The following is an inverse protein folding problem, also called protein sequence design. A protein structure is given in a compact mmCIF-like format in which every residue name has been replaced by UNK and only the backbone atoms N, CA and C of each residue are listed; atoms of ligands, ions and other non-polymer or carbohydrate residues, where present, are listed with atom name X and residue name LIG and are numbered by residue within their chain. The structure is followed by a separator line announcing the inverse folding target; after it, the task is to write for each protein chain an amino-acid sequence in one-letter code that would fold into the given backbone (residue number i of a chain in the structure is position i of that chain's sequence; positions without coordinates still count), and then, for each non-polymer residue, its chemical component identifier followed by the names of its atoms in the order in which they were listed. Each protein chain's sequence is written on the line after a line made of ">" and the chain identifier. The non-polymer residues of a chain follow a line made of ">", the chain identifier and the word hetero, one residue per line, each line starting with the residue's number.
data_IF_771943870478
#
_entry.id   IF_771943870478
#
_cell.length_a   1.000
_cell.length_b   1.000
_cell.length_c   1.000
_cell.angle_alpha   90.00
_cell.angle_beta   90.00
_cell.angle_gamma   90.00
#
_symmetry.space_group_name_H-M   'P 1'
#
loop_
_entity.id
_entity.type
_entity.pdbx_description
1 polymer ?
#
# COMPACT_ATOMS: atom_id res chain seq x y z
N UNK A 1 7.17 -18.74 -8.88
CA UNK A 1 7.22 -17.57 -10.07
C UNK A 1 8.32 -16.70 -9.69
N UNK A 2 9.52 -16.62 -10.96
CA UNK A 2 10.72 -15.99 -10.74
C UNK A 2 10.47 -14.64 -10.65
N UNK A 3 10.82 -13.98 -9.77
CA UNK A 3 10.95 -12.52 -9.67
C UNK A 3 11.35 -11.74 -10.53
N UNK A 4 10.84 -10.51 -11.05
CA UNK A 4 11.71 -9.20 -12.22
C UNK A 4 12.85 -8.78 -11.61
N UNK A 5 12.96 -7.98 -10.18
CA UNK A 5 13.36 -7.36 -9.88
C UNK A 5 14.63 -7.91 -9.30
N UNK A 6 15.76 -8.41 -9.28
CA UNK A 6 16.72 -8.52 -8.62
C UNK A 6 18.33 -9.30 -9.08
N UNK A 7 18.97 -9.26 -8.58
CA UNK A 7 20.59 -9.60 -8.91
C UNK A 7 20.98 -10.53 -8.10
N UNK A 8 21.30 -11.87 -8.93
CA UNK A 8 22.38 -12.66 -8.62
C UNK A 8 23.54 -12.12 -7.72
N UNK A 9 24.23 -13.24 -6.56
CA UNK A 9 25.28 -12.43 -6.22
C UNK A 9 26.53 -13.64 -6.38
N UNK A 10 27.29 -13.17 -6.10
CA UNK A 10 28.47 -14.72 -6.45
C UNK A 10 28.81 -15.84 -5.57
N UNK A 11 28.09 -15.42 -4.19
CA UNK A 11 27.97 -16.29 -2.93
C UNK A 11 26.34 -17.03 -2.73
N UNK A 12 25.99 -17.09 -4.13
CA UNK A 12 24.94 -17.78 -3.96
C UNK A 12 23.48 -17.07 -3.82
N UNK A 13 23.80 -15.91 -2.79
CA UNK A 13 22.63 -14.74 -2.38
C UNK A 13 21.99 -14.61 -3.63
N UNK A 14 21.29 -14.12 -3.67
CA UNK A 14 20.43 -12.51 -4.22
C UNK A 14 19.97 -11.76 -3.25
N UNK A 15 19.60 -10.75 -4.66
CA UNK A 15 19.86 -8.95 -4.08
C UNK A 15 18.75 -8.30 -4.91
N UNK A 16 17.70 -8.74 -3.29
CA UNK A 16 15.95 -8.08 -4.81
C UNK A 16 16.10 -6.21 -4.43
N UNK A 17 15.28 -5.77 -5.59
CA UNK A 17 15.52 -4.74 -6.09
C UNK A 17 13.94 -4.28 -6.08
N UNK A 18 13.49 -4.98 -5.22
CA UNK A 18 11.85 -4.42 -5.56
C UNK A 18 11.45 -2.67 -4.74
N UNK A 19 11.65 -2.74 -3.61
CA UNK A 19 11.89 -2.33 -2.55
C UNK A 19 13.25 -1.35 -1.94
N UNK A 20 13.08 -0.45 -1.30
CA UNK A 20 14.44 0.16 -0.54
C UNK A 20 15.10 -0.82 0.73
N UNK A 21 14.52 -1.59 1.08
CA UNK A 21 15.36 -2.33 1.48
C UNK A 21 16.56 -3.29 0.96
N UNK A 22 16.11 -3.45 -0.48
CA UNK A 22 17.65 -4.02 -0.68
C UNK A 22 18.32 -5.59 -0.14
N UNK A 23 17.02 -6.10 0.38
CA UNK A 23 17.20 -7.67 1.11
C UNK A 23 18.32 -8.21 0.61
N UNK A 24 19.17 -8.61 0.79
CA UNK A 24 20.07 -9.76 0.42
C UNK A 24 19.94 -10.98 1.29
N UNK A 25 18.92 -12.21 0.17
CA UNK A 25 18.00 -12.99 0.87
C UNK A 25 19.31 -14.19 0.30
N UNK A 26 19.80 -15.31 1.51
CA UNK A 26 20.20 -16.32 1.86
C UNK A 26 19.93 -17.11 0.93
N UNK A 27 20.15 -18.27 0.40
CA UNK A 27 19.54 -19.62 -0.01
C UNK A 27 18.57 -20.14 0.89
N UNK A 28 17.50 -20.28 0.49
CA UNK A 28 16.10 -20.95 1.50
C UNK A 28 16.02 -20.18 2.42
N UNK A 29 15.98 -18.89 2.17
CA UNK A 29 15.42 -17.84 3.11
C UNK A 29 14.51 -16.44 2.00
N UNK A 30 13.95 -15.67 3.34
CA UNK A 30 12.96 -14.82 2.76
C UNK A 30 13.33 -13.62 2.93
N UNK A 31 13.03 -12.50 1.66
CA UNK A 31 12.98 -10.78 2.18
C UNK A 31 12.15 -10.88 3.13
N UNK A 32 12.18 -9.31 3.75
CA UNK A 32 11.20 -8.69 4.99
C UNK A 32 9.97 -8.72 4.86
N UNK A 33 9.81 -8.38 3.67
CA UNK A 33 8.40 -8.81 3.00
C UNK A 33 7.52 -10.19 3.29
N UNK A 34 8.07 -11.34 3.82
CA UNK A 34 8.17 -12.86 3.30
C UNK A 34 7.61 -13.53 2.63
N UNK A 35 6.69 -12.55 1.32
CA UNK A 35 6.35 -12.84 -0.07
C UNK A 35 7.64 -13.14 -0.61
N UNK A 36 8.72 -13.56 -0.67
CA UNK A 36 9.86 -13.50 -2.06
C UNK A 36 10.86 -14.05 -1.08
N UNK A 37 11.40 -15.43 -1.79
CA UNK A 37 12.10 -16.43 -1.06
C UNK A 37 13.35 -16.40 -2.47
N UNK A 38 14.81 -16.95 -1.74
CA UNK A 38 16.08 -17.51 -2.54
C UNK A 38 15.91 -18.63 -2.81
N UNK A 39 15.54 -19.32 -3.99
CA UNK A 39 15.69 -20.63 -4.40
C UNK A 39 16.91 -20.91 -5.25
N UNK A 40 18.00 -21.39 -4.64
CA UNK A 40 18.77 -21.72 -5.99
C UNK A 40 19.79 -20.84 -6.15
N UNK A 41 19.49 -19.78 -5.99
CA UNK A 41 20.14 -18.40 -6.57
C UNK A 41 19.26 -17.92 -7.52
N UNK A 42 18.17 -17.93 -7.28
CA UNK A 42 16.76 -17.25 -8.07
C UNK A 42 15.72 -16.93 -7.06
N UNK A 43 15.58 -15.88 -6.91
CA UNK A 43 14.77 -14.81 -6.42
C UNK A 43 13.30 -15.17 -7.04
N UNK A 44 12.33 -15.59 -6.34
CA UNK A 44 10.88 -16.35 -6.39
C UNK A 44 9.85 -15.27 -5.14
N UNK A 45 8.90 -15.41 -5.95
CA UNK A 45 7.30 -14.35 -5.39
C UNK A 45 6.89 -16.06 -4.75
N UNK A 46 6.56 -16.03 -3.53
CA UNK A 46 6.03 -17.44 -2.92
C UNK A 46 4.37 -17.38 -3.00
N UNK A 47 4.32 -16.37 -3.49
CA UNK A 47 2.66 -15.49 -3.79
C UNK A 47 1.91 -15.22 -4.44
N UNK A 48 2.63 -15.87 -5.75
CA UNK A 48 1.87 -15.52 -7.19
C UNK A 48 0.81 -16.28 -7.33
N UNK A 49 -0.11 -15.60 -7.89
CA UNK A 49 -1.49 -16.64 -8.33
C UNK A 49 -1.90 -16.84 -6.66
N UNK A 50 -1.40 -16.76 -5.71
CA UNK A 50 -2.11 -17.40 -4.16
C UNK A 50 -2.64 -16.10 -3.19
N UNK A 51 -3.54 -15.38 -3.88
CA UNK A 51 -4.21 -14.25 -2.97
C UNK A 51 -5.07 -15.35 -1.41
N UNK A 52 -4.76 -14.70 -0.29
CA UNK A 52 -5.06 -14.47 0.74
C UNK A 52 -6.35 -14.17 1.18
N UNK A 53 -6.41 -13.37 0.56
CA UNK A 53 -8.10 -12.40 0.76
C UNK A 53 -8.78 -12.13 -0.29
N UNK A 54 -10.09 -12.62 -0.57
CA UNK A 54 -11.03 -11.78 -1.61
C UNK A 54 -12.05 -11.15 -1.14
N UNK A 55 -12.56 -10.34 -1.51
CA UNK A 55 -14.27 -9.72 -1.40
C UNK A 55 -14.53 -8.67 -2.64
N UNK A 56 -15.88 -8.50 -2.07
CA UNK A 56 -16.42 -7.37 -3.02
C UNK A 56 -16.87 -5.94 -1.97
N UNK A 57 -15.97 -5.22 -2.28
CA UNK A 57 -16.03 -3.80 -1.16
C UNK A 57 -16.56 -2.44 -1.64
N UNK A 58 -17.41 -1.73 -1.15
CA UNK A 58 -17.44 -0.36 -1.43
C UNK A 58 -16.04 0.17 -1.55
N UNK A 59 -16.15 1.16 -2.64
CA UNK A 59 -14.68 1.84 -3.12
C UNK A 59 -14.53 2.84 -2.29
N UNK A 60 -15.60 3.08 -1.42
CA UNK A 60 -15.16 4.04 -0.28
C UNK A 60 -14.31 3.27 0.77
N UNK A 61 -14.61 1.97 1.11
CA UNK A 61 -13.36 1.30 1.88
C UNK A 61 -11.81 0.99 1.61
N UNK A 62 -11.83 1.65 0.36
CA UNK A 62 -10.46 1.61 -0.35
C UNK A 62 -9.38 3.20 0.02
N UNK A 63 -10.71 3.93 0.70
CA UNK A 63 -10.96 5.65 1.29
C UNK A 63 -10.32 6.26 -0.02
N UNK A 64 -11.06 5.36 -1.36
CA UNK A 64 -11.19 5.95 -2.41
C UNK A 64 -13.02 6.97 -2.35
N UNK A 65 -12.51 8.19 -2.34
CA UNK A 65 -14.02 8.90 -2.10
C UNK A 65 -14.45 10.21 -3.24
N UNK A 66 -13.74 9.99 -4.14
CA UNK A 66 -13.66 11.20 -5.28
C UNK A 66 -13.32 10.09 -6.95
N UNK A 67 -12.87 9.01 -6.73
CA UNK A 67 -12.67 7.90 -7.83
C UNK A 67 -13.89 6.93 -7.59
N UNK A 68 -14.55 7.48 -8.76
CA UNK A 68 -16.22 6.71 -8.90
C UNK A 68 -16.89 6.57 -7.79
N UNK A 69 -17.15 7.19 -7.29
CA UNK A 69 -17.45 6.84 -5.60
C UNK A 69 -19.12 6.29 -5.69
N UNK A 70 -20.12 5.34 -4.91
CA UNK A 70 -20.62 4.25 -4.41
C UNK A 70 -20.88 2.67 -5.74
N UNK A 71 -19.63 2.97 -6.20
CA UNK A 71 -19.12 1.53 -6.87
C UNK A 71 -18.78 0.53 -6.04
N UNK A 72 -19.05 -0.69 -6.11
CA UNK A 72 -17.75 -1.77 -6.08
C UNK A 72 -16.50 -2.12 -6.39
N UNK A 73 -15.51 -2.76 -5.78
CA UNK A 73 -14.76 -3.39 -6.72
C UNK A 73 -14.33 -4.63 -6.01
N UNK A 74 -13.43 -5.51 -6.89
CA UNK A 74 -13.27 -6.84 -6.29
C UNK A 74 -11.55 -6.59 -5.52
N UNK A 75 -11.62 -6.82 -4.21
CA UNK A 75 -10.25 -6.59 -3.22
C UNK A 75 -9.64 -7.85 -3.77
N UNK A 76 -8.56 -7.61 -3.93
CA UNK A 76 -7.78 -9.09 -3.44
C UNK A 76 -6.40 -8.63 -2.58
N UNK A 77 -5.80 -9.33 -1.92
CA UNK A 77 -4.55 -9.48 -1.09
C UNK A 77 -3.86 -10.92 -1.48
N UNK A 78 -2.67 -10.45 -1.44
CA UNK A 78 -1.89 -11.75 -1.38
C UNK A 78 -0.92 -11.62 0.39
N UNK A 79 -0.27 -12.66 0.89
CA UNK A 79 0.18 -12.85 2.34
C UNK A 79 2.21 -11.58 1.89
N UNK A 80 1.89 -11.02 3.36
CA UNK A 80 3.37 -10.15 3.27
C UNK A 80 3.10 -8.96 3.16
N UNK A 81 4.27 -8.12 3.93
CA UNK A 81 4.04 -6.66 3.49
C UNK A 81 5.74 -6.45 3.35
N UNK A 82 6.23 -5.49 3.35
CA UNK A 82 7.36 -4.91 3.76
C UNK A 82 7.41 -3.56 4.49
N UNK A 83 6.44 -3.47 4.68
CA UNK A 83 6.59 -2.72 6.34
C UNK A 83 6.15 -3.79 7.56
N UNK A 84 6.55 -3.31 8.59
CA UNK A 84 6.24 -3.92 9.72
C UNK A 84 5.92 -3.53 11.19
N UNK A 85 4.96 -2.71 10.71
CA UNK A 85 3.98 -1.52 11.47
C UNK A 85 3.09 -1.91 12.80
N UNK A 86 3.60 -1.51 13.52
CA UNK A 86 3.44 -2.10 14.97
C UNK A 86 1.89 -1.65 15.48
N UNK A 87 0.94 -1.08 14.33
CA UNK A 87 -0.14 -0.75 14.82
C UNK A 87 -1.51 -1.77 13.98
N UNK A 88 -0.44 -2.43 12.75
CA UNK A 88 -1.30 -3.18 11.12
C UNK A 88 -2.53 -3.83 11.80
N UNK A 89 -2.97 -3.63 11.01
CA UNK A 89 -4.89 -4.12 11.31
C UNK A 89 -4.78 -5.38 10.72
N UNK A 90 -3.95 -5.19 9.68
CA UNK A 90 -4.12 -7.11 9.06
C UNK A 90 -2.77 -7.63 9.02
N UNK A 91 -2.17 -7.49 10.58
CA UNK A 91 -1.34 -8.55 11.02
C UNK A 91 -1.09 -9.89 10.73
N UNK A 92 -2.54 -10.31 10.68
CA UNK A 92 -2.65 -11.93 10.97
C UNK A 92 -2.33 -12.47 9.62
N UNK A 93 -2.27 -11.79 8.41
CA UNK A 93 -1.98 -11.51 6.94
C UNK A 93 -0.73 -10.81 6.37
N UNK A 94 -0.28 -9.99 6.84
CA UNK A 94 0.76 -9.15 6.94
C UNK A 94 2.22 -9.56 7.24
N UNK A 95 1.77 -10.07 8.77
CA UNK A 95 3.42 -10.12 9.35
C UNK A 95 3.59 -11.25 9.69
N UNK A 96 3.30 -12.76 8.62
CA UNK A 96 2.73 -14.22 8.79
C UNK A 96 4.12 -14.73 7.21
N UNK A 97 4.31 -15.82 7.36
CA UNK A 97 4.96 -16.30 6.25
C UNK A 97 3.51 -16.93 5.69
N UNK A 98 3.93 -16.99 4.23
CA UNK A 98 2.30 -17.71 3.07
C UNK A 98 2.44 -18.94 3.48
N UNK A 99 2.85 -19.79 4.30
CA UNK A 99 2.63 -21.42 4.56
C UNK A 99 1.38 -20.72 5.85
N UNK A 100 1.75 -19.96 6.22
CA UNK A 100 0.85 -19.88 7.69
C UNK A 100 -0.62 -19.63 7.41
N UNK A 101 -1.15 -19.20 6.43
CA UNK A 101 -2.07 -18.76 5.88
C UNK A 101 -3.17 -19.40 4.60
N UNK A 102 -4.38 -19.76 4.74
CA UNK A 102 -4.59 -20.16 3.36
C UNK A 102 -5.27 -19.31 2.76
N UNK A 103 -4.36 -19.93 1.35
CA UNK A 103 -5.18 -19.15 -0.38
C UNK A 103 -5.69 -19.81 -1.13
N UNK A 104 -6.08 -18.91 -2.03
CA UNK A 104 -7.17 -19.16 -3.20
C UNK A 104 -5.84 -19.89 -4.28
N UNK A 105 -5.97 -20.44 -5.04
CA UNK A 105 -4.97 -20.83 -6.42
C UNK A 105 -6.04 -20.08 -7.59
N UNK A 106 -5.58 -18.69 -7.78
CA UNK A 106 -6.08 -18.13 -8.81
C UNK A 106 -5.37 -17.45 -9.42
N UNK A 107 -5.31 -17.79 -10.86
CA UNK A 107 -4.02 -17.09 -12.02
C UNK A 107 -4.52 -15.95 -12.27
N UNK A 108 -3.74 -14.58 -12.93
CA UNK A 108 -4.28 -13.20 -13.34
C UNK A 108 -5.71 -13.24 -14.11
N UNK A 109 -5.71 -14.15 -14.94
CA UNK A 109 -6.85 -14.42 -15.93
C UNK A 109 -8.01 -14.81 -14.87
N UNK A 110 -7.96 -15.92 -13.81
CA UNK A 110 -9.11 -15.93 -12.95
C UNK A 110 -9.56 -15.06 -12.07
N UNK A 111 -8.40 -13.77 -11.79
CA UNK A 111 -9.16 -13.01 -10.79
C UNK A 111 -9.81 -12.13 -12.36
N UNK A 112 -9.55 -11.48 -13.46
CA UNK A 112 -10.63 -10.96 -14.13
C UNK A 112 -11.47 -11.23 -14.56
N UNK A 113 -12.03 -12.50 -14.68
CA UNK A 113 -13.04 -13.34 -14.77
C UNK A 113 -14.01 -12.78 -13.47
N UNK A 114 -13.64 -13.65 -12.57
CA UNK A 114 -14.25 -13.26 -11.22
C UNK A 114 -14.66 -11.97 -10.40
N UNK A 115 -13.56 -10.87 -11.26
CA UNK A 115 -14.06 -9.22 -11.65
C UNK A 115 -15.35 -9.54 -12.38
N UNK A 116 -15.38 -9.75 -13.61
CA UNK A 116 -16.14 -9.61 -14.54
C UNK A 116 -17.47 -10.07 -13.99
N UNK A 117 -17.89 -11.52 -13.25
CA UNK A 117 -18.62 -12.47 -13.08
C UNK A 117 -19.50 -11.57 -11.96
N UNK A 118 -18.94 -10.73 -10.71
CA UNK A 118 -19.32 -10.05 -9.63
C UNK A 118 -19.79 -8.62 -10.47
N UNK A 119 -19.86 -8.39 -11.63
CA UNK A 119 -19.95 -7.07 -11.96
C UNK A 119 -19.23 -5.80 -11.50
N UNK A 120 -18.35 -6.39 -11.09
CA UNK A 120 -17.64 -5.44 -10.31
C UNK A 120 -16.97 -4.34 -11.43
N UNK A 121 -16.75 -3.56 -11.47
CA UNK A 121 -16.13 -2.42 -12.85
C UNK A 121 -14.82 -2.14 -12.57
N UNK A 122 -14.07 -2.53 -11.56
CA UNK A 122 -12.65 -2.72 -10.97
C UNK A 122 -11.71 -3.98 -10.25
N UNK A 123 -10.67 -3.97 -9.90
CA UNK A 123 -9.54 -4.98 -9.02
C UNK A 123 -9.23 -3.56 -7.97
N UNK A 124 -9.17 -3.77 -6.80
CA UNK A 124 -8.07 -3.18 -5.77
C UNK A 124 -7.40 -4.40 -5.29
N UNK A 125 -5.84 -4.08 -5.45
CA UNK A 125 -5.09 -4.51 -4.70
C UNK A 125 -4.62 -3.71 -3.52
N UNK A 126 -5.27 -4.93 -2.05
CA UNK A 126 -5.47 -4.31 -0.99
C UNK A 126 -4.82 -5.01 0.41
N UNK A 127 -5.63 -4.19 1.29
CA UNK A 127 -5.26 -5.09 2.67
C UNK A 127 -3.83 -5.19 3.14
N UNK A 128 -2.79 -6.01 2.37
CA UNK A 128 -1.13 -5.97 2.48
C UNK A 128 -0.51 -5.19 1.94
N UNK A 129 0.91 -4.94 1.58
CA UNK A 129 1.44 -4.26 1.20
C UNK A 129 1.53 -5.00 -0.70
N UNK A 130 0.47 -4.19 -1.41
CA UNK A 130 0.24 -4.94 -3.01
C UNK A 130 1.86 -5.28 -3.84
N UNK A 131 2.20 -3.90 -3.41
CA UNK A 131 3.91 -3.75 -4.04
C UNK A 131 5.12 -5.23 -4.19
N UNK A 132 4.49 -5.85 -3.03
CA UNK A 132 5.24 -7.11 -2.79
C UNK A 132 5.16 -8.05 -3.75
N UNK A 133 3.98 -8.20 -4.14
CA UNK A 133 4.00 -9.28 -5.41
C UNK A 133 3.02 -8.50 -6.50
N UNK A 134 4.39 -7.56 -6.71
CA UNK A 134 4.11 -7.17 -8.12
C UNK A 134 4.15 -7.65 -9.38
N UNK A 135 4.90 -8.78 -9.61
CA UNK A 135 4.94 -9.31 -11.04
C UNK A 135 3.36 -10.09 -11.11
N UNK A 136 2.71 -10.49 -10.29
CA UNK A 136 0.71 -11.04 -10.46
C UNK A 136 0.12 -9.87 -10.12
N UNK A 137 -0.07 -8.49 -9.89
CA UNK A 137 -0.23 -7.53 -10.40
C UNK A 137 -0.67 -6.75 -11.23
N UNK A 138 1.15 -6.74 -11.94
CA UNK A 138 1.31 -6.52 -12.98
C UNK A 138 0.54 -7.29 -14.11
N UNK A 139 0.60 -8.81 -14.04
CA UNK A 139 -0.05 -9.48 -15.09
C UNK A 139 -1.56 -9.28 -14.82
N UNK A 140 -1.94 -9.04 -14.34
CA UNK A 140 -3.34 -9.12 -13.45
C UNK A 140 -3.67 -7.40 -13.80
N UNK A 141 -3.28 -6.53 -13.60
CA UNK A 141 -3.64 -5.10 -14.11
C UNK A 141 -3.53 -5.40 -15.59
N UNK A 142 -2.49 -5.55 -16.24
CA UNK A 142 -2.83 -5.45 -17.73
C UNK A 142 -4.09 -6.24 -18.34
N UNK A 143 -4.28 -7.55 -17.85
CA UNK A 143 -5.50 -8.17 -18.14
C UNK A 143 -6.77 -7.35 -18.16
N UNK A 144 -6.69 -6.85 -17.05
CA UNK A 144 -8.03 -5.82 -16.34
C UNK A 144 -7.89 -4.73 -17.21
N UNK A 145 -7.11 -4.07 -17.30
CA UNK A 145 -6.93 -2.54 -18.70
C UNK A 145 -7.63 -3.43 -19.76
N UNK A 146 -7.12 -4.73 -20.74
CA UNK A 146 -7.40 -5.16 -21.56
C UNK A 146 -8.98 -5.48 -21.78
N UNK A 147 -9.46 -5.46 -20.37
CA UNK A 147 -11.10 -6.00 -20.35
C UNK A 147 -11.68 -4.57 -20.08
N UNK A 148 -10.97 -3.60 -19.62
CA UNK A 148 -11.62 -1.70 -19.34
C UNK A 148 -12.02 -2.06 -18.31
N UNK A 149 -11.48 -2.85 -17.01
CA UNK A 149 -11.79 -2.62 -15.65
C UNK A 149 -10.74 -1.84 -15.27
N UNK A 150 -10.74 -1.13 -14.27
CA UNK A 150 -10.01 -0.56 -12.99
C UNK A 150 -9.20 -1.08 -12.76
N UNK A 151 -8.12 -0.76 -12.25
CA UNK A 151 -6.96 -0.88 -11.16
C UNK A 151 -7.23 -0.10 -10.20
N UNK A 152 -6.50 -0.42 -9.05
CA UNK A 152 -6.52 0.39 -7.51
C UNK A 152 -5.06 -0.55 -6.92
N UNK A 153 -4.42 0.41 -6.36
CA UNK A 153 -4.10 0.32 -5.09
C UNK A 153 -4.45 0.87 -4.02
N UNK A 154 -4.46 0.14 -3.04
CA UNK A 154 -4.16 0.51 -1.74
C UNK A 154 -2.91 0.22 -0.93
N UNK A 155 -1.94 1.06 -0.71
CA UNK A 155 -0.62 0.96 -0.68
C UNK A 155 0.37 2.07 0.09
N UNK A 156 0.91 1.25 1.01
CA UNK A 156 1.95 1.99 1.72
C UNK A 156 3.18 3.11 0.97
N UNK A 157 2.91 2.30 -0.79
CA UNK A 157 4.03 3.33 -1.05
C UNK A 157 5.58 3.16 -1.46
N UNK A 158 5.67 2.16 -0.42
CA UNK A 158 7.75 2.13 -0.59
C UNK A 158 8.19 0.77 -1.51
N UNK A 159 8.48 1.12 -2.20
CA UNK A 159 8.81 0.46 -3.57
C UNK A 159 10.27 1.28 -4.28
N UNK A 160 10.71 0.45 -5.11
CA UNK A 160 12.09 1.29 -6.05
C UNK A 160 11.55 2.04 -7.33
N UNK A 161 11.78 3.11 -7.87
CA UNK A 161 11.45 3.36 -8.77
C UNK A 161 10.94 2.86 -10.21
N UNK A 162 11.89 2.18 -10.25
CA UNK A 162 12.46 1.21 -11.53
C UNK A 162 11.12 0.23 -11.84
N UNK A 163 10.91 -0.45 -10.88
CA UNK A 163 9.37 -1.51 -10.86
C UNK A 163 8.63 -0.48 -10.86
N UNK A 164 8.26 0.49 -10.10
CA UNK A 164 7.23 1.30 -10.02
C UNK A 164 6.54 1.87 -11.84
N UNK A 165 7.48 2.01 -12.60
CA UNK A 165 7.50 2.81 -13.43
C UNK A 165 6.41 1.94 -14.60
N UNK A 166 7.18 0.62 -14.30
CA UNK A 166 6.47 -0.63 -15.17
C UNK A 166 5.09 -0.95 -14.95
N UNK A 167 4.50 -0.70 -13.54
CA UNK A 167 3.30 -1.25 -13.13
C UNK A 167 2.40 0.11 -13.23
N UNK A 168 2.62 1.67 -13.79
CA UNK A 168 1.61 2.97 -13.60
C UNK A 168 0.82 2.78 -14.95
N UNK A 169 1.22 1.58 -16.38
CA UNK A 169 0.66 2.40 -17.39
C UNK A 169 -0.78 1.36 -17.35
N UNK A 170 -0.55 0.42 -16.18
CA UNK A 170 -2.19 -0.59 -15.96
C UNK A 170 -3.17 0.35 -14.53
N UNK A 171 -2.08 1.50 -14.09
CA UNK A 171 -2.87 1.71 -13.07
C UNK A 171 -4.20 3.04 -12.94
N UNK A 172 -5.08 2.76 -12.80
CA UNK A 172 -6.15 3.84 -12.85
C UNK A 172 -5.88 4.81 -11.46
N UNK A 173 -6.09 4.30 -10.50
CA UNK A 173 -6.19 4.82 -9.04
C UNK A 173 -5.30 4.44 -8.23
N UNK A 174 -4.68 5.12 -6.48
CA UNK A 174 -3.87 4.95 -5.41
C UNK A 174 -5.02 5.57 -4.36
N UNK A 175 -5.18 4.56 -3.28
CA UNK A 175 -4.84 5.15 -1.95
C UNK A 175 -3.33 5.17 -1.27
N UNK A 176 -2.60 6.42 -0.80
CA UNK A 176 -1.29 6.12 -0.52
C UNK A 176 -1.37 6.36 0.93
N UNK A 177 -1.12 4.96 2.16
CA UNK A 177 -0.72 5.62 3.50
C UNK A 177 0.50 6.26 3.73
N UNK A 178 0.29 7.80 3.40
CA UNK A 178 0.96 8.41 4.20
C UNK A 178 1.58 8.39 5.88
N UNK A 179 2.06 7.41 6.14
CA UNK A 179 1.88 7.18 7.77
C UNK A 179 2.42 8.36 8.83
N UNK A 180 3.39 9.01 8.65
CA UNK A 180 3.96 10.04 9.25
C UNK A 180 4.82 11.04 8.10
N UNK A 181 5.39 12.29 8.70
CA UNK A 181 6.02 13.09 7.89
C UNK A 181 7.09 13.38 9.11
N UNK A 182 7.99 12.40 9.30
CA UNK A 182 9.05 12.24 10.07
C UNK A 182 9.33 10.42 9.51
N UNK A 183 10.55 10.75 9.51
CA UNK A 183 11.49 9.84 8.71
C UNK A 183 12.05 8.86 9.68
N UNK A 184 12.36 8.88 11.17
CA UNK A 184 12.49 8.71 12.32
C UNK A 184 11.03 7.81 12.57
N UNK A 185 9.79 8.68 12.81
CA UNK A 185 8.86 7.53 13.18
C UNK A 185 8.47 6.72 12.09
N UNK A 186 8.54 7.11 10.94
CA UNK A 186 8.73 6.00 9.95
C UNK A 186 10.30 4.60 10.00
N UNK A 187 11.13 4.57 10.60
CA UNK A 187 12.07 3.33 10.99
C UNK A 187 11.14 2.86 11.93
N UNK A 188 11.18 4.00 13.31
CA UNK A 188 10.53 3.04 14.72
C UNK A 188 9.24 2.32 14.22
N UNK A 189 7.67 2.94 14.30
CA UNK A 189 6.95 1.98 14.00
C UNK A 189 6.51 1.49 12.52
N UNK A 190 7.16 1.81 11.35
CA UNK A 190 6.61 0.74 9.96
C UNK A 190 8.13 0.01 9.47
N UNK A 191 9.36 0.42 9.82
CA UNK A 191 10.82 -0.47 9.62
C UNK A 191 10.93 0.23 8.40
N UNK A 192 10.87 1.54 7.66
CA UNK A 192 11.14 1.85 6.54
C UNK A 192 11.48 3.57 6.69
N UNK A 193 11.49 4.17 5.61
CA UNK A 193 11.68 5.09 5.46
C UNK A 193 10.76 6.37 4.55
N UNK A 194 10.77 7.73 5.13
CA UNK A 194 9.71 8.56 4.46
C UNK A 194 9.63 8.73 2.88
N UNK A 195 11.29 9.21 2.67
CA UNK A 195 11.46 9.70 1.54
C UNK A 195 11.29 8.75 -0.23
N UNK A 196 11.23 7.50 0.27
CA UNK A 196 10.50 6.39 -0.79
C UNK A 196 9.10 6.51 -1.28
N UNK A 197 8.62 6.64 0.21
CA UNK A 197 6.72 7.00 -0.32
C UNK A 197 6.27 8.31 -0.66
N UNK A 198 7.27 9.33 -0.74
CA UNK A 198 6.94 10.95 -1.27
C UNK A 198 7.29 10.50 -3.05
N UNK A 199 7.98 10.01 -3.08
CA UNK A 199 8.97 9.64 -4.23
C UNK A 199 7.71 8.98 -5.36
N UNK A 200 7.41 7.89 -4.53
CA UNK A 200 5.99 6.81 -5.25
C UNK A 200 5.20 8.13 -5.61
N UNK A 201 4.52 8.99 -4.22
CA UNK A 201 3.21 9.80 -4.39
C UNK A 201 3.60 10.67 -5.66
N UNK A 202 4.99 11.30 -5.99
CA UNK A 202 4.86 12.49 -7.23
C UNK A 202 5.24 11.25 -7.94
N UNK A 203 5.68 10.31 -8.40
CA UNK A 203 5.96 9.45 -9.53
C UNK A 203 4.00 9.07 -9.90
N UNK A 204 3.34 8.64 -9.24
CA UNK A 204 1.82 8.27 -9.37
C UNK A 204 1.02 9.34 -10.01
N UNK A 205 1.82 10.83 -9.46
CA UNK A 205 1.03 12.12 -9.98
C UNK A 205 1.44 12.72 -11.34
N UNK A 206 2.84 12.58 -11.36
CA UNK A 206 2.94 12.35 -12.91
C UNK A 206 2.82 11.77 -13.90
N UNK A 207 2.69 10.65 -12.94
CA UNK A 207 1.82 9.65 -14.62
C UNK A 207 0.72 9.87 -14.54
N UNK A 208 -0.27 10.93 -14.08
CA UNK A 208 -1.94 11.72 -14.18
C UNK A 208 -2.60 10.42 -13.49
N UNK A 209 -2.03 9.19 -12.56
CA UNK A 209 -3.28 8.43 -11.63
C UNK A 209 -3.80 9.73 -11.06
N UNK A 210 -5.19 9.12 -10.83
CA UNK A 210 -5.98 9.96 -9.41
C UNK A 210 -5.13 9.22 -8.08
N UNK A 211 -4.80 10.23 -7.32
CA UNK A 211 -4.21 10.09 -6.03
C UNK A 211 -5.46 10.04 -4.93
N UNK A 212 -5.52 9.57 -3.66
CA UNK A 212 -6.04 9.94 -2.42
C UNK A 212 -4.82 9.80 -1.18
N UNK A 213 -4.93 10.53 -0.53
CA UNK A 213 -3.54 9.69 0.42
C UNK A 213 -4.56 9.74 1.99
N UNK A 214 -3.94 8.70 2.67
CA UNK A 214 -4.74 8.42 4.48
C UNK A 214 -3.24 8.43 5.20
N UNK A 215 -3.70 9.06 6.00
CA UNK A 215 -2.61 9.19 7.29
C UNK A 215 -3.35 8.70 8.51
N UNK A 216 -3.04 7.69 9.24
CA UNK A 216 -3.94 7.44 10.59
C UNK A 216 -2.75 8.12 11.44
N UNK A 217 -3.75 9.02 12.01
CA UNK A 217 -3.29 9.86 13.06
C UNK A 217 -3.29 8.71 14.64
N UNK A 218 -2.08 8.40 15.17
CA UNK A 218 -1.58 7.69 16.74
C UNK A 218 -1.05 8.82 17.63
N UNK A 219 -2.06 8.40 18.77
CA UNK A 219 -1.90 9.33 19.61
C UNK A 219 -0.36 9.44 20.34
N UNK A 220 0.32 10.18 20.53
CA UNK A 220 1.69 10.55 21.02
C UNK A 220 2.75 10.14 20.27
N UNK A 221 2.78 9.83 18.96
CA UNK A 221 3.59 9.16 17.91
C UNK A 221 3.45 10.09 16.95
N UNK A 222 2.03 10.31 15.87
CA UNK A 222 2.39 10.99 14.97
C UNK A 222 1.28 12.09 14.93
N UNK A 223 0.51 12.80 16.31
CA UNK A 223 -0.49 13.63 16.52
C UNK A 223 0.28 15.11 16.90
N UNK A 224 1.84 15.10 16.90
CA UNK A 224 2.02 16.40 16.55
C UNK A 224 1.77 17.70 15.43
N UNK A 225 1.03 18.60 15.95
CA UNK A 225 0.57 19.52 14.56
C UNK A 225 1.26 20.03 14.02
N UNK A 226 2.49 20.55 14.81
CA UNK A 226 3.49 21.20 13.47
C UNK A 226 3.70 20.28 12.45
N UNK A 227 4.04 18.93 12.79
CA UNK A 227 3.92 17.82 11.97
C UNK A 227 3.85 17.62 11.10
N UNK A 228 2.19 17.42 11.21
CA UNK A 228 0.71 17.57 10.73
C UNK A 228 0.54 18.74 9.39
N UNK A 229 0.97 20.25 10.21
CA UNK A 229 0.91 20.98 9.01
C UNK A 229 2.44 21.35 8.39
N UNK A 230 3.25 20.42 8.50
CA UNK A 230 4.57 20.26 7.23
C UNK A 230 4.16 19.17 6.43
N UNK A 231 3.43 18.27 6.77
CA UNK A 231 2.84 17.55 6.13
C UNK A 231 2.07 17.90 4.56
N UNK A 232 1.35 18.73 5.57
CA UNK A 232 -0.11 19.03 3.94
C UNK A 232 0.83 20.61 3.77
N UNK A 233 1.34 21.40 4.32
CA UNK A 233 2.64 22.51 2.94
C UNK A 233 3.14 21.40 2.22
N UNK A 234 3.99 20.19 2.69
CA UNK A 234 4.40 19.52 1.43
C UNK A 234 3.21 19.08 0.27
N UNK A 235 2.14 18.77 0.66
CA UNK A 235 1.24 18.04 -0.13
C UNK A 235 0.68 19.28 -0.86
N UNK A 236 0.74 20.54 -0.98
CA UNK A 236 0.42 21.64 -1.57
C UNK A 236 1.25 22.15 -2.28
N UNK A 237 2.40 21.96 -1.76
CA UNK A 237 3.53 22.63 -2.75
C UNK A 237 3.92 21.70 -3.73
N UNK A 238 3.06 20.49 -3.80
CA UNK A 238 3.62 19.73 -4.97
C UNK A 238 2.64 19.34 -5.36
N UNK A 239 1.50 20.05 -5.53
CA UNK A 239 0.22 20.18 -6.35
C UNK A 239 -0.75 19.67 -6.55
N UNK A 240 -1.01 19.00 -4.82
CA UNK A 240 -1.90 17.65 -4.85
C UNK A 240 -2.83 18.41 -3.85
N UNK A 241 -3.22 20.00 -3.75
CA UNK A 241 -4.11 20.47 -3.08
C UNK A 241 -5.81 20.15 -3.80
N UNK A 242 -5.83 19.31 -4.11
CA UNK A 242 -7.18 18.73 -5.21
C UNK A 242 -7.38 17.56 -4.71
N UNK A 243 -6.35 16.98 -4.29
CA UNK A 243 -6.11 15.64 -4.07
C UNK A 243 -6.68 15.21 -2.64
N UNK A 244 -7.82 13.99 -1.98
CA UNK A 244 -8.77 14.27 -0.98
C UNK A 244 -7.38 13.46 0.21
N UNK A 245 -7.27 13.97 1.23
CA UNK A 245 -6.86 13.52 2.43
C UNK A 245 -7.44 13.38 3.61
N UNK A 246 -7.34 12.17 3.88
CA UNK A 246 -7.90 11.55 5.24
C UNK A 246 -7.28 11.29 6.16
N UNK A 247 -7.88 11.44 7.10
CA UNK A 247 -7.28 11.67 8.80
C UNK A 247 -8.14 10.52 9.29
N UNK A 248 -7.47 9.03 9.29
CA UNK A 248 -8.24 8.31 10.27
C UNK A 248 -7.69 8.32 11.88
N UNK A 249 -9.36 8.06 12.13
CA UNK A 249 -8.64 7.20 13.54
C UNK A 249 -8.30 6.20 14.16
N UNK A 250 -6.94 6.19 15.07
CA UNK A 250 -6.28 4.75 15.14
C UNK A 250 -7.25 4.10 16.48
N UNK A 251 -7.33 2.84 16.54
CA UNK A 251 -7.45 2.16 17.35
C UNK A 251 -6.86 1.07 18.06
N UNK A 252 -6.67 0.53 19.04
CA UNK A 252 -5.71 -0.37 19.94
C UNK A 252 -5.64 -1.24 18.86
N UNK A 253 -4.41 -1.94 18.10
CA UNK A 253 -3.85 -3.02 17.61
C UNK A 253 -2.70 -3.66 17.13
N UNK A 254 -2.25 -4.73 17.18
CA UNK A 254 -1.53 -5.84 17.30
C UNK A 254 -0.06 -5.36 18.45
N UNK A 255 0.71 -4.88 18.38
CA UNK A 255 2.02 -4.17 19.08
C UNK A 255 1.33 -2.82 19.91
N UNK A 256 0.52 -2.29 19.72
CA UNK A 256 0.18 -1.03 20.12
C UNK A 256 -1.38 -0.88 20.27
N UNK A 257 -1.61 -2.32 21.77
CA UNK A 257 -2.41 -2.08 22.46
C UNK A 257 -3.06 -1.05 23.98
N UNK A 258 -1.75 -0.71 24.06
CA UNK A 258 -1.68 0.25 25.37
C UNK A 258 -1.81 1.82 24.86
N UNK A 259 -2.01 1.90 23.67
CA UNK A 259 -2.33 3.26 23.15
C UNK A 259 -3.94 3.14 23.30
N UNK A 260 -4.25 4.46 23.44
CA UNK A 260 -5.75 4.40 23.46
C UNK A 260 -6.39 5.35 22.09
N UNK A 261 -7.36 5.45 21.54
CA UNK A 261 -8.09 5.78 20.58
C UNK A 261 -7.65 7.07 20.67
N UNK A 262 -7.03 7.45 19.49
CA UNK A 262 -7.51 8.96 18.84
C UNK A 262 -8.54 9.42 19.16
N UNK A 263 -8.45 11.01 20.42
CA UNK A 263 -9.48 11.31 20.44
C UNK A 263 -10.32 12.31 19.02
N UNK A 264 -11.35 12.53 18.66
CA UNK A 264 -12.03 12.74 17.94
C UNK A 264 -11.56 14.70 17.73
N UNK A 265 -11.13 15.09 18.57
CA UNK A 265 -11.04 16.37 18.54
C UNK A 265 -9.61 17.01 17.94
N UNK A 266 -8.47 15.70 17.93
CA UNK A 266 -7.32 15.84 17.51
C UNK A 266 -7.23 15.49 16.22
N UNK A 267 -8.29 14.86 15.93
CA UNK A 267 -8.76 14.66 13.85
C UNK A 267 -9.09 15.65 13.47
N UNK A 268 -9.93 16.47 14.38
CA UNK A 268 -10.81 17.91 13.65
C UNK A 268 -9.76 18.96 14.01
N UNK A 269 -8.43 19.22 14.86
CA UNK A 269 -7.66 20.06 14.60
C UNK A 269 -7.03 19.32 13.09
N UNK A 270 -6.12 18.50 13.43
CA UNK A 270 -5.56 18.01 12.19
C UNK A 270 -6.67 18.37 10.71
N UNK A 271 -7.23 18.29 10.29
CA UNK A 271 -8.49 18.78 9.62
C UNK A 271 -8.42 19.76 8.99
N UNK A 272 -8.60 21.29 10.46
CA UNK A 272 -8.75 22.68 10.44
C UNK A 272 -6.91 23.27 9.52
N UNK A 273 -6.42 22.62 10.01
CA UNK A 273 -4.80 22.65 9.83
C UNK A 273 -4.45 22.40 8.75
N UNK A 274 -4.81 21.12 8.49
CA UNK A 274 -5.38 20.99 6.33
C UNK A 274 -5.47 21.73 5.57
N UNK A 275 -6.99 22.40 5.54
CA UNK A 275 -7.58 23.51 5.13
C UNK A 275 -7.26 24.79 5.63
N UNK A 276 -6.64 25.29 6.54
CA UNK A 276 -5.69 26.77 6.53
C UNK A 276 -4.42 26.07 5.55
N UNK A 277 -3.97 24.83 5.10
CA UNK A 277 -2.65 24.51 4.38
C UNK A 277 -3.27 24.84 2.95
N UNK A 278 -4.39 24.95 2.89
CA UNK A 278 -5.00 24.79 1.15
C UNK A 278 -5.31 23.74 0.87
N UNK A 279 -5.26 22.49 1.31
CA UNK A 279 -5.84 21.09 1.11
C UNK A 279 -7.58 21.34 1.03
N UNK A 280 -8.03 21.12 -0.69
CA UNK A 280 -9.16 21.13 -0.86
C UNK A 280 -10.24 20.05 0.12
N UNK A 281 -10.12 19.38 -0.32
CA UNK A 281 -11.29 18.13 0.43
C UNK A 281 -10.13 17.57 1.24
N UNK A 282 -10.41 17.27 2.42
CA UNK A 282 -10.40 17.12 4.01
C UNK A 282 -11.27 15.92 4.52
N UNK A 283 -11.21 14.65 4.80
CA UNK A 283 -12.01 13.75 5.20
C UNK A 283 -11.40 12.93 6.57
N UNK A 284 -12.41 12.85 7.76
CA UNK A 284 -11.99 11.95 9.03
C UNK A 284 -12.75 10.87 8.88
N UNK A 285 -11.97 9.62 8.77
CA UNK A 285 -12.23 8.02 9.04
C UNK A 285 -12.48 7.34 10.58
N UNK A 286 -12.87 6.30 9.86
CA UNK A 286 -13.23 5.69 11.52
C UNK A 286 -13.93 6.42 13.12
N UNK A 287 -14.95 7.46 12.69
CA UNK A 287 -15.13 8.58 13.82
C UNK A 287 -16.40 8.39 14.39
#
# INVERSE_FOLDING_TARGET
>A
MECRYYHKLDDGRVECLLCPHHCRISEDRTGICRSRSNEGGVLVSEVYGRPCSLAIDPIEKKPLYHFHPGTKCLSIACTGCNFRCQNCQNHEISQVAPSEVGHYDLSPEAVVELCIEHHCPGIAYTYTEPLTYLEYITDTARLAHEAGLWNILVTAGYVCQEPLKDLLPYLDAANIDLKSFSDDIYMQVSGGHLQPVLDTILSMRDAGMWIELTNLVIPGINDDMPMIRQMCQWIVSNGLADNPLHFSRFFPRYKMQDIPPTPVHTLKEAKQIAIEEGIKHVYLGNV
#
